data_IF_656455819402
#
_entry.id   IF_656455819402
#
_cell.length_a   1.000
_cell.length_b   1.000
_cell.length_c   1.000
_cell.angle_alpha   90.00
_cell.angle_beta   90.00
_cell.angle_gamma   90.00
#
_symmetry.space_group_name_H-M   'P 1'
#
loop_
_entity.id
_entity.type
_entity.pdbx_description
1 polymer ?
#
# COMPACT_ATOMS: atom_id res chain seq x y z
N UNK A 1 -16.73 16.10 27.82
CA UNK A 1 -15.52 15.51 27.56
C UNK A 1 -15.68 14.95 26.30
N UNK A 2 -15.17 14.59 25.27
CA UNK A 2 -15.41 13.37 24.41
C UNK A 2 -14.18 12.91 24.65
N UNK A 3 -13.65 11.89 25.13
CA UNK A 3 -13.02 10.37 24.92
C UNK A 3 -12.96 10.14 23.69
N UNK A 4 -12.45 11.27 22.28
CA UNK A 4 -11.91 10.68 21.39
C UNK A 4 -10.63 9.55 21.21
N UNK A 5 -11.01 8.52 21.53
CA UNK A 5 -10.08 7.02 21.29
C UNK A 5 -9.54 7.05 19.69
N UNK A 6 -8.81 8.27 19.39
CA UNK A 6 -8.36 7.80 18.61
C UNK A 6 -7.35 7.33 18.06
N UNK A 7 -7.54 6.18 17.84
CA UNK A 7 -7.12 5.05 17.96
C UNK A 7 -5.96 4.65 16.59
N UNK A 8 -4.94 4.94 17.17
CA UNK A 8 -3.32 4.42 16.70
C UNK A 8 -3.51 2.89 16.29
N UNK A 9 -3.95 2.59 14.66
CA UNK A 9 -4.09 1.03 14.67
C UNK A 9 -2.57 0.96 13.98
N UNK A 10 -1.87 0.19 14.44
CA UNK A 10 -0.41 0.10 14.50
C UNK A 10 -0.35 -2.00 13.65
N UNK A 11 0.02 -1.48 12.59
CA UNK A 11 0.05 -2.80 11.47
C UNK A 11 1.85 -3.37 11.48
N UNK A 12 1.69 -4.00 12.85
CA UNK A 12 2.78 -4.85 12.81
C UNK A 12 2.81 -6.09 13.53
N UNK A 13 3.90 -7.04 12.93
CA UNK A 13 3.96 -8.40 13.82
C UNK A 13 3.72 -8.75 14.83
N UNK A 14 2.90 -9.28 15.86
CA UNK A 14 3.12 -9.55 17.13
C UNK A 14 4.50 -9.35 18.32
N UNK A 15 5.08 -10.12 17.40
CA UNK A 15 6.75 -10.39 18.06
C UNK A 15 7.15 -9.06 18.10
N UNK A 16 7.37 -8.34 16.93
CA UNK A 16 7.42 -7.13 16.88
C UNK A 16 6.96 -5.87 17.67
N UNK A 17 5.82 -5.99 18.46
CA UNK A 17 5.01 -5.08 19.82
C UNK A 17 5.49 -5.77 20.78
N UNK A 18 6.79 -5.61 21.25
CA UNK A 18 7.43 -5.53 22.65
C UNK A 18 6.59 -5.00 24.04
N UNK A 19 6.67 -5.20 25.29
CA UNK A 19 5.65 -4.07 25.74
C UNK A 19 6.11 -2.88 26.36
N UNK A 20 7.67 -2.97 26.02
CA UNK A 20 8.34 -1.21 25.96
C UNK A 20 8.05 -0.57 24.74
N UNK A 21 8.12 -1.07 23.63
CA UNK A 21 7.38 -0.08 22.80
C UNK A 21 6.49 0.18 22.81
N UNK A 22 5.56 -1.15 23.01
CA UNK A 22 3.82 -0.60 23.27
C UNK A 22 3.52 0.50 24.65
N UNK A 23 4.80 0.77 25.46
CA UNK A 23 4.51 1.39 26.85
C UNK A 23 4.92 2.70 25.96
N UNK A 24 5.62 2.86 25.05
CA UNK A 24 6.88 4.31 24.43
C UNK A 24 5.71 5.01 23.45
N UNK A 25 4.92 4.53 22.63
CA UNK A 25 3.64 4.27 21.78
C UNK A 25 2.52 5.00 22.33
N UNK A 26 2.20 4.45 23.04
CA UNK A 26 1.23 5.24 24.40
C UNK A 26 1.62 6.71 24.70
N UNK A 27 2.70 6.72 25.46
CA UNK A 27 3.27 8.03 26.14
C UNK A 27 3.44 8.78 24.92
N UNK A 28 3.53 8.71 23.59
CA UNK A 28 3.95 9.35 22.77
C UNK A 28 2.62 9.55 21.84
N UNK A 29 1.27 8.82 21.89
CA UNK A 29 0.16 9.11 21.16
C UNK A 29 -0.42 10.13 20.71
N UNK A 30 -0.18 11.32 22.07
CA UNK A 30 -1.00 12.99 21.10
C UNK A 30 -0.07 13.49 20.18
N UNK A 31 1.28 13.22 20.17
CA UNK A 31 2.24 13.54 19.50
C UNK A 31 2.34 13.44 18.06
N UNK A 32 2.11 12.05 18.02
CA UNK A 32 2.04 11.20 16.56
C UNK A 32 0.95 11.66 16.32
N UNK A 33 -0.44 11.61 16.78
CA UNK A 33 -1.62 11.78 16.23
C UNK A 33 -1.30 13.30 15.52
N UNK A 34 -0.91 13.86 16.86
CA UNK A 34 -0.82 15.28 15.72
C UNK A 34 0.02 16.05 14.50
N UNK A 35 1.29 14.89 14.45
CA UNK A 35 2.17 14.96 13.12
C UNK A 35 1.03 14.23 12.04
N UNK A 36 0.29 13.33 12.36
CA UNK A 36 -0.45 12.57 11.75
C UNK A 36 -1.44 12.74 11.27
N UNK A 37 -2.05 14.15 11.59
CA UNK A 37 -3.34 14.72 11.29
C UNK A 37 -3.05 15.48 10.07
N UNK A 38 -3.87 14.76 9.05
CA UNK A 38 -3.76 15.76 7.71
C UNK A 38 -4.24 17.63 7.87
N UNK A 39 -3.00 17.92 7.63
CA UNK A 39 -3.63 19.42 7.60
C UNK A 39 -5.11 19.12 6.95
N UNK A 40 -6.16 20.26 7.12
CA UNK A 40 -7.98 20.50 6.76
C UNK A 40 -6.69 21.10 5.17
N UNK A 41 -6.89 20.92 4.28
CA UNK A 41 -6.88 21.19 2.81
C UNK A 41 -8.46 20.64 2.19
N UNK A 42 -9.56 21.56 2.05
CA UNK A 42 -10.01 21.72 1.32
C UNK A 42 -10.34 20.67 -0.02
N UNK A 43 -11.84 20.16 0.27
CA UNK A 43 -12.12 19.10 -1.02
C UNK A 43 -13.68 19.71 -1.21
N UNK A 44 -14.27 20.37 -2.08
CA UNK A 44 -15.59 20.46 -2.46
C UNK A 44 -16.18 19.33 -2.55
N UNK A 45 -17.35 19.14 -2.04
CA UNK A 45 -18.57 17.82 -2.28
C UNK A 45 -18.13 17.58 -3.72
N UNK A 46 -18.55 16.01 -4.05
CA UNK A 46 -18.69 15.31 -5.39
C UNK A 46 -19.10 13.86 -4.58
N UNK A 47 -20.76 14.34 -4.34
CA UNK A 47 -21.64 13.55 -5.06
C UNK A 47 -22.00 13.68 -5.96
N UNK A 48 -21.32 12.76 -7.32
CA UNK A 48 -22.10 12.85 -8.54
C UNK A 48 -21.27 11.17 -9.19
N UNK A 49 -22.14 10.60 -8.77
CA UNK A 49 -22.29 9.17 -10.03
C UNK A 49 -22.06 9.16 -11.34
N UNK A 50 -21.58 8.27 -11.87
CA UNK A 50 -21.85 7.54 -12.68
C UNK A 50 -21.52 7.40 -14.25
N UNK A 51 -21.01 6.33 -14.85
CA UNK A 51 -20.73 6.29 -15.89
C UNK A 51 -19.18 6.42 -16.68
N UNK A 52 -18.44 5.97 -16.63
CA UNK A 52 -17.64 5.25 -17.67
C UNK A 52 -17.28 3.94 -17.74
N UNK A 53 -17.49 3.51 -19.00
CA UNK A 53 -17.41 2.14 -19.35
C UNK A 53 -15.98 1.42 -19.25
N UNK A 54 -16.33 0.40 -18.71
CA UNK A 54 -15.52 -0.72 -18.33
C UNK A 54 -14.07 -0.21 -19.77
N UNK A 55 -12.67 0.04 -19.14
CA UNK A 55 -11.72 0.05 -19.75
C UNK A 55 -10.83 -1.02 -19.37
N UNK A 56 -10.59 -1.85 -20.14
CA UNK A 56 -9.57 -2.94 -19.95
C UNK A 56 -7.96 -2.37 -19.37
N UNK A 57 -8.09 -3.00 -18.06
CA UNK A 57 -6.59 -2.18 -17.41
C UNK A 57 -5.40 -2.22 -18.72
N UNK A 58 -4.62 -1.10 -18.84
CA UNK A 58 -3.49 -0.77 -19.78
C UNK A 58 -2.32 -1.82 -18.95
N UNK A 59 -1.52 -2.29 -19.72
CA UNK A 59 -0.53 -3.16 -19.21
C UNK A 59 0.61 -2.41 -19.02
N UNK A 60 1.61 -2.20 -17.58
CA UNK A 60 2.51 -1.79 -17.25
C UNK A 60 3.96 -1.72 -18.15
N UNK A 61 3.49 -0.41 -18.45
CA UNK A 61 4.82 0.44 -19.23
C UNK A 61 6.02 0.33 -18.84
N UNK A 62 7.47 -0.14 -18.82
CA UNK A 62 8.57 -0.11 -18.44
C UNK A 62 8.68 1.98 -18.61
N UNK A 63 9.71 2.47 -17.64
CA UNK A 63 10.50 3.85 -18.03
C UNK A 63 11.47 3.38 -19.58
N UNK A 64 11.58 2.08 -19.68
CA UNK A 64 12.67 1.72 -20.92
C UNK A 64 11.85 2.02 -22.30
N UNK A 65 10.41 2.00 -22.00
CA UNK A 65 9.40 1.79 -22.89
C UNK A 65 9.27 0.39 -23.17
N UNK A 66 9.52 -0.57 -22.70
CA UNK A 66 9.63 -2.44 -22.74
C UNK A 66 7.95 -2.21 -22.00
N UNK A 67 7.33 -3.17 -23.24
CA UNK A 67 5.77 -4.02 -22.50
C UNK A 67 6.03 -5.32 -22.51
N UNK A 68 7.46 -5.87 -22.15
CA UNK A 68 8.05 -7.04 -21.94
C UNK A 68 8.52 -7.39 -20.53
N UNK A 69 7.94 -8.09 -19.49
CA UNK A 69 7.93 -8.29 -18.48
C UNK A 69 8.30 -10.19 -18.07
N UNK A 70 9.31 -10.33 -17.28
CA UNK A 70 9.77 -11.45 -16.76
C UNK A 70 9.44 -11.49 -15.33
N UNK A 71 8.75 -12.49 -14.75
CA UNK A 71 7.93 -12.89 -13.72
C UNK A 71 9.23 -13.75 -12.73
N UNK A 72 9.64 -13.49 -12.03
CA UNK A 72 10.94 -14.45 -11.19
C UNK A 72 9.91 -14.65 -9.55
N UNK A 73 10.01 -16.13 -9.28
CA UNK A 73 9.63 -16.51 -8.27
C UNK A 73 10.94 -16.36 -7.10
N UNK A 74 10.35 -15.70 -6.06
CA UNK A 74 11.50 -15.37 -4.62
C UNK A 74 10.42 -16.00 -3.02
N UNK A 75 11.33 -16.33 -2.39
CA UNK A 75 10.73 -16.64 -0.99
C UNK A 75 10.31 -17.91 -1.45
N UNK A 76 11.13 -18.97 -1.63
CA UNK A 76 11.24 -20.28 -2.33
C UNK A 76 9.36 -20.47 -2.91
N UNK A 77 9.23 -19.10 -3.90
CA UNK A 77 8.11 -19.72 -4.77
C UNK A 77 6.98 -18.53 -4.18
N UNK A 78 6.79 -18.25 -2.58
CA UNK A 78 5.84 -17.70 -2.03
C UNK A 78 5.52 -16.40 -2.37
N UNK A 79 6.36 -15.59 -3.15
CA UNK A 79 6.64 -14.06 -3.68
C UNK A 79 6.28 -14.61 -4.92
N UNK A 80 5.99 -13.48 -6.09
CA UNK A 80 6.30 -13.52 -7.09
C UNK A 80 6.80 -11.51 -7.87
N UNK A 81 8.09 -11.81 -8.15
CA UNK A 81 8.80 -10.09 -8.65
C UNK A 81 8.76 -10.13 -10.10
N UNK A 82 7.93 -8.96 -10.53
CA UNK A 82 8.20 -8.67 -11.67
C UNK A 82 8.82 -7.17 -12.20
N UNK A 83 10.11 -8.37 -13.19
CA UNK A 83 10.86 -7.21 -13.87
C UNK A 83 10.51 -6.83 -15.16
N UNK A 84 11.46 -6.04 -15.74
CA UNK A 84 11.16 -5.34 -16.78
C UNK A 84 12.22 -6.48 -17.99
N UNK A 85 11.96 -7.37 -18.23
CA UNK A 85 12.35 -8.20 -19.15
C UNK A 85 13.33 -7.68 -20.15
N UNK A 86 13.59 -6.35 -20.55
CA UNK A 86 14.29 -5.70 -21.48
C UNK A 86 15.40 -4.60 -20.77
N UNK A 87 15.33 -4.42 -19.44
CA UNK A 87 16.24 -3.53 -18.68
C UNK A 87 16.76 -4.13 -17.14
N UNK A 88 15.98 -5.26 -16.43
CA UNK A 88 15.82 -5.19 -15.46
C UNK A 88 15.35 -4.85 -14.08
N UNK A 89 14.67 -3.92 -14.67
CA UNK A 89 14.17 -2.92 -13.53
C UNK A 89 12.74 -3.44 -13.09
N UNK A 90 12.56 -3.39 -12.20
CA UNK A 90 11.36 -3.49 -10.82
C UNK A 90 10.70 -2.81 -11.27
N UNK A 91 9.21 -3.72 -11.72
CA UNK A 91 7.92 -3.30 -11.81
C UNK A 91 7.18 -3.13 -10.72
N UNK A 92 6.68 -4.37 -10.13
CA UNK A 92 5.56 -5.04 -8.91
C UNK A 92 5.77 -6.17 -8.30
N UNK A 93 5.23 -6.29 -7.39
CA UNK A 93 4.91 -7.96 -6.80
C UNK A 93 3.27 -8.35 -7.11
N UNK A 94 3.27 -9.46 -8.40
CA UNK A 94 2.11 -9.58 -8.38
C UNK A 94 1.75 -10.81 -7.41
N UNK A 95 2.80 -11.55 -7.00
CA UNK A 95 2.20 -12.41 -6.08
C UNK A 95 3.06 -11.81 -4.24
N UNK A 96 2.14 -11.58 -3.27
CA UNK A 96 3.25 -11.94 -2.28
C UNK A 96 3.15 -12.53 -0.74
N UNK A 97 3.71 -13.81 -0.67
CA UNK A 97 3.37 -14.33 0.86
C UNK A 97 2.16 -15.68 -0.01
N UNK A 98 1.98 -15.67 -1.42
CA UNK A 98 0.84 -16.83 -1.70
C UNK A 98 -0.11 -16.13 -2.10
N UNK A 99 -0.48 -14.37 -1.66
CA UNK A 99 -1.77 -13.44 -1.83
C UNK A 99 -1.22 -13.09 -3.11
N UNK A 100 -1.99 -12.91 -4.20
CA UNK A 100 -2.20 -12.33 -5.27
C UNK A 100 -1.88 -10.91 -5.04
N UNK A 101 -1.38 -10.23 -4.82
CA UNK A 101 -1.62 -8.74 -4.90
C UNK A 101 -2.28 -8.55 -6.05
N UNK A 102 -3.88 -7.89 -5.63
CA UNK A 102 -4.74 -6.85 -6.34
C UNK A 102 -4.25 -5.70 -6.55
N UNK A 103 -3.21 -6.41 -7.66
CA UNK A 103 -4.11 -4.78 -9.01
C UNK A 103 -5.27 -4.63 -8.90
N UNK A 104 -5.90 -4.03 -8.07
CA UNK A 104 -7.43 -3.42 -8.03
C UNK A 104 -8.26 -3.36 -9.54
N UNK A 105 -8.25 -4.01 -10.00
CA UNK A 105 -8.71 -3.94 -11.38
C UNK A 105 -9.67 -2.45 -11.23
N UNK A 106 -9.42 -1.46 -11.89
CA UNK A 106 -10.23 -0.45 -11.32
C UNK A 106 -10.13 0.43 -12.93
#
# INVERSE_FOLDING_TARGET
>A
MPDGDNELTIDAPPEALTPELLGRLKAHKAGLLALLRPAASDLPDRGAESQRAAQKPAKPICRCGSTTWQDVPIHDGQSIRRDCARCGRFLDFPVWYGKATLHREQ
#
